data_IF_196361247448
#
_entry.id   IF_196361247448
#
_cell.length_a   1.000
_cell.length_b   1.000
_cell.length_c   1.000
_cell.angle_alpha   90.00
_cell.angle_beta   90.00
_cell.angle_gamma   90.00
#
_symmetry.space_group_name_H-M   'P 1'
#
loop_
_entity.id
_entity.type
_entity.pdbx_description
1 polymer ?
#
# COMPACT_ATOMS: atom_id res chain seq x y z
N UNK A 1 24.85 9.77 -7.87
CA UNK A 1 25.18 9.49 -6.34
C UNK A 1 24.16 7.79 -6.89
N UNK A 2 25.13 7.01 -6.49
CA UNK A 2 25.02 5.56 -6.58
C UNK A 2 23.58 5.31 -5.37
N UNK A 3 22.26 4.92 -5.77
CA UNK A 3 21.27 4.86 -4.90
C UNK A 3 21.32 3.74 -4.05
N UNK A 4 21.94 3.82 -2.79
CA UNK A 4 22.24 2.85 -1.22
C UNK A 4 21.13 2.37 -1.72
N UNK A 5 21.22 0.61 -1.68
CA UNK A 5 20.28 -0.49 -1.33
C UNK A 5 19.56 -0.42 -0.36
N UNK A 6 18.50 0.15 -0.37
CA UNK A 6 17.58 -0.05 0.95
C UNK A 6 17.59 -1.64 1.64
N UNK A 7 17.98 -1.57 3.23
CA UNK A 7 18.07 -2.18 3.62
C UNK A 7 17.15 -3.77 3.58
N UNK A 8 17.06 -4.60 3.60
CA UNK A 8 15.62 -5.65 4.49
C UNK A 8 14.90 -5.45 5.72
N UNK A 9 15.90 -4.91 6.59
CA UNK A 9 15.55 -4.46 8.33
C UNK A 9 14.30 -3.07 7.57
N UNK A 10 14.72 -2.32 6.59
CA UNK A 10 13.63 -0.89 6.55
C UNK A 10 12.41 -1.67 5.88
N UNK A 11 12.72 -2.74 4.82
CA UNK A 11 11.32 -3.08 3.95
C UNK A 11 10.63 -4.14 4.69
N UNK A 12 11.30 -4.38 5.94
CA UNK A 12 10.25 -5.09 6.70
C UNK A 12 9.32 -4.37 7.89
N UNK A 13 10.26 -3.48 8.17
CA UNK A 13 9.51 -2.19 9.07
C UNK A 13 8.72 -1.18 8.05
N UNK A 14 8.88 -1.30 6.81
CA UNK A 14 7.83 -0.66 5.58
C UNK A 14 6.71 -1.67 5.87
N UNK A 15 7.13 -2.68 5.71
CA UNK A 15 6.24 -4.05 5.63
C UNK A 15 4.46 -3.88 7.06
N UNK A 16 5.44 -3.72 8.25
CA UNK A 16 4.75 -3.82 9.32
C UNK A 16 4.07 -2.90 9.76
N UNK A 17 4.42 -1.35 9.40
CA UNK A 17 3.94 -0.35 9.69
C UNK A 17 2.79 -0.58 8.18
N UNK A 18 2.78 -0.78 7.00
CA UNK A 18 1.60 -0.90 6.26
C UNK A 18 0.41 -1.58 7.01
N UNK A 19 0.78 -3.10 7.42
CA UNK A 19 0.27 -3.61 8.08
C UNK A 19 -0.58 -3.93 9.13
N UNK A 20 0.25 -2.52 9.83
CA UNK A 20 -0.58 -2.21 11.36
C UNK A 20 -1.76 -0.81 10.61
N UNK A 21 -1.13 -0.28 9.83
CA UNK A 21 -2.52 0.64 9.42
C UNK A 21 -3.73 -0.64 8.51
N UNK A 22 -3.32 -1.35 7.92
CA UNK A 22 -4.28 -2.54 7.24
C UNK A 22 -5.32 -3.28 8.12
N UNK A 23 -4.47 -3.68 9.44
CA UNK A 23 -5.19 -4.37 10.59
C UNK A 23 -6.05 -3.09 11.25
N UNK A 24 -6.05 -1.77 11.62
CA UNK A 24 -6.35 -0.58 12.15
C UNK A 24 -7.58 -0.55 11.50
N UNK A 25 -7.73 -0.58 10.04
CA UNK A 25 -8.97 -0.25 9.38
C UNK A 25 -9.86 -1.20 8.95
N UNK A 26 -9.32 -2.48 8.87
CA UNK A 26 -10.11 -3.51 9.28
C UNK A 26 -10.83 -4.20 10.51
N UNK A 27 -10.16 -3.94 11.57
CA UNK A 27 -11.28 -3.75 12.59
C UNK A 27 -11.90 -2.56 12.44
N UNK A 28 -11.88 -1.35 11.96
CA UNK A 28 -12.62 -0.35 12.13
C UNK A 28 -14.31 -0.44 11.33
N UNK A 29 -13.51 -1.37 10.26
CA UNK A 29 -14.87 -1.94 8.89
C UNK A 29 -15.59 -3.44 9.85
N UNK A 30 -15.24 -4.04 10.60
CA UNK A 30 -16.03 -5.04 11.06
C UNK A 30 -16.55 -4.64 12.31
N UNK A 31 -16.54 -3.69 13.09
CA UNK A 31 -17.12 -2.73 14.11
C UNK A 31 -18.10 -2.33 13.85
N UNK A 32 -17.95 -1.24 12.70
CA UNK A 32 -18.97 -0.76 11.70
C UNK A 32 -19.95 -2.06 11.19
N UNK A 33 -19.80 -3.28 9.76
CA UNK A 33 -20.52 -3.93 10.25
C UNK A 33 -21.08 -4.21 11.25
N UNK A 34 -20.67 -4.66 12.12
CA UNK A 34 -21.58 -5.50 13.15
C UNK A 34 -22.35 -4.47 13.80
N UNK A 35 -22.58 -3.24 13.92
CA UNK A 35 -23.23 -1.59 14.61
C UNK A 35 -24.39 -1.68 13.49
N UNK A 36 -23.57 -1.44 11.96
CA UNK A 36 -24.93 -1.48 11.03
C UNK A 36 -25.85 -2.44 10.95
N UNK A 37 -25.78 -4.03 11.43
CA UNK A 37 -26.30 -4.90 11.24
C UNK A 37 -27.14 -5.14 12.61
N UNK A 38 -27.23 -4.22 13.36
CA UNK A 38 -27.57 -4.79 14.64
C UNK A 38 -28.70 -3.51 14.37
N UNK A 39 -28.62 -2.00 13.71
CA UNK A 39 -29.74 -1.56 13.19
C UNK A 39 -29.55 -0.55 14.31
N UNK A 40 -28.82 -0.27 15.14
CA UNK A 40 -29.15 0.84 16.24
C UNK A 40 -28.45 2.00 16.09
N UNK A 41 -27.41 2.21 15.09
CA UNK A 41 -27.14 3.43 14.76
C UNK A 41 -26.29 3.71 13.31
N UNK A 42 -27.10 3.91 12.42
CA UNK A 42 -26.83 4.75 11.04
C UNK A 42 -25.68 6.08 11.13
N UNK A 43 -26.02 6.53 12.04
CA UNK A 43 -24.59 7.93 12.30
C UNK A 43 -23.15 7.61 12.41
N UNK A 44 -23.10 5.95 13.21
CA UNK A 44 -21.53 5.42 13.27
C UNK A 44 -21.20 5.09 12.38
N UNK A 45 -21.76 4.37 11.20
CA UNK A 45 -21.20 4.04 9.86
C UNK A 45 -20.85 5.03 9.30
N UNK A 46 -21.09 6.13 9.14
CA UNK A 46 -20.40 7.50 8.23
C UNK A 46 -19.19 7.82 9.05
N UNK A 47 -19.38 7.41 10.68
CA UNK A 47 -18.01 7.98 11.35
C UNK A 47 -16.68 7.28 10.76
N UNK A 48 -17.39 5.88 11.14
CA UNK A 48 -16.30 4.68 11.01
C UNK A 48 -15.59 4.96 9.73
N UNK A 49 -16.70 4.96 8.27
CA UNK A 49 -15.82 5.33 6.87
C UNK A 49 -15.16 6.46 6.80
N UNK A 50 -15.41 7.96 7.63
CA UNK A 50 -14.42 9.06 7.22
C UNK A 50 -13.62 8.53 8.57
N UNK A 51 -13.49 8.32 9.45
CA UNK A 51 -12.05 7.77 9.98
C UNK A 51 -11.15 6.72 9.68
N UNK A 52 -11.44 5.42 8.71
CA UNK A 52 -11.50 4.80 7.97
C UNK A 52 -10.40 5.24 6.48
N UNK A 53 -11.02 6.93 6.22
CA UNK A 53 -10.30 7.71 5.15
C UNK A 53 -9.29 8.44 5.69
N UNK A 54 -9.37 8.75 6.95
CA UNK A 54 -8.43 9.63 7.33
C UNK A 54 -7.09 8.62 7.78
N UNK A 55 -7.32 6.94 8.21
CA UNK A 55 -6.38 6.83 8.65
C UNK A 55 -4.87 5.96 6.96
N UNK A 56 -6.36 6.17 5.55
CA UNK A 56 -5.74 5.77 4.22
C UNK A 56 -5.04 7.11 3.70
N UNK A 57 -5.30 8.21 4.32
CA UNK A 57 -4.82 9.27 3.85
C UNK A 57 -3.29 9.49 4.74
N UNK A 58 -3.35 9.03 6.29
CA UNK A 58 -1.88 8.83 6.83
C UNK A 58 -1.16 7.64 6.43
N UNK A 59 -1.84 6.81 5.89
CA UNK A 59 -1.13 5.74 5.84
C UNK A 59 0.09 6.00 3.85
N UNK A 60 -0.94 6.97 3.33
CA UNK A 60 -0.26 6.97 1.58
C UNK A 60 0.87 8.17 2.43
N UNK A 61 0.58 8.88 2.93
CA UNK A 61 1.52 10.22 3.46
C UNK A 61 2.85 9.77 4.20
N UNK A 62 2.42 8.62 5.17
CA UNK A 62 3.44 7.93 5.60
C UNK A 62 4.37 6.83 4.78
N UNK A 63 4.01 6.51 3.83
CA UNK A 63 4.52 5.47 2.78
C UNK A 63 4.90 6.50 1.88
N UNK A 64 4.58 7.28 1.55
CA UNK A 64 5.70 8.77 0.14
C UNK A 64 6.48 8.97 0.84
N UNK A 65 6.19 9.45 1.97
CA UNK A 65 7.63 10.25 2.62
C UNK A 65 8.90 9.28 3.09
N UNK A 66 8.30 8.35 3.65
CA UNK A 66 9.35 7.09 3.53
C UNK A 66 10.05 6.72 2.53
N UNK A 67 9.52 6.23 1.49
CA UNK A 67 9.85 5.97 0.14
C UNK A 67 10.63 7.34 -0.32
N UNK A 68 10.73 8.52 -0.09
CA UNK A 68 11.19 9.77 -0.78
C UNK A 68 12.32 9.57 0.14
N UNK A 69 12.37 9.33 1.87
CA UNK A 69 13.56 9.30 2.27
C UNK A 69 14.40 8.35 1.66
N UNK A 70 13.93 6.96 1.26
CA UNK A 70 14.53 6.18 0.52
C UNK A 70 15.44 6.40 -0.93
N UNK A 71 15.12 7.06 -1.25
CA UNK A 71 15.14 8.32 -3.06
C UNK A 71 14.45 7.28 -3.68
N UNK A 72 13.09 6.42 -3.34
CA UNK A 72 12.49 5.95 -4.05
C UNK A 72 10.80 6.70 -4.49
N UNK A 73 10.59 6.80 -5.74
CA UNK A 73 9.65 7.75 -6.16
C UNK A 73 8.16 6.58 -5.45
N UNK A 74 7.17 7.03 -4.95
CA UNK A 74 5.88 6.09 -5.02
C UNK A 74 5.20 6.51 -5.93
N UNK A 75 5.03 8.00 -6.30
CA UNK A 75 3.84 8.70 -7.37
C UNK A 75 4.57 8.66 -9.14
N UNK A 76 5.44 7.50 -9.65
CA UNK A 76 6.16 7.51 -10.85
C UNK A 76 5.25 7.01 -11.80
N UNK A 77 4.89 7.74 -12.58
CA UNK A 77 3.75 6.80 -13.64
C UNK A 77 3.32 5.98 -13.51
N UNK A 78 4.58 4.74 -13.59
CA UNK A 78 4.13 3.62 -13.54
C UNK A 78 3.84 2.55 -11.87
N UNK A 79 3.77 3.61 -10.90
CA UNK A 79 3.30 3.03 -9.86
C UNK A 79 2.10 3.63 -9.29
N UNK A 80 1.82 5.05 -10.02
CA UNK A 80 0.47 5.84 -9.84
C UNK A 80 -0.77 4.97 -9.65
N UNK A 81 -0.83 4.10 -11.15
CA UNK A 81 -1.79 3.01 -10.97
C UNK A 81 -1.91 2.09 -10.15
N UNK A 82 -1.04 1.29 -9.38
CA UNK A 82 -1.06 1.15 -8.12
C UNK A 82 -1.41 1.71 -6.56
N UNK A 83 -0.96 2.95 -6.91
CA UNK A 83 -1.41 3.70 -5.55
C UNK A 83 -2.86 3.80 -5.28
N UNK A 84 -3.74 4.82 -7.01
CA UNK A 84 -4.85 4.63 -6.75
C UNK A 84 -5.33 3.24 -6.91
N UNK A 85 -5.56 2.28 -7.20
CA UNK A 85 -6.06 0.60 -6.95
C UNK A 85 -5.91 0.74 -5.40
N UNK A 86 -4.75 0.88 -4.75
CA UNK A 86 -4.57 0.49 -3.39
C UNK A 86 -5.74 1.55 -2.46
N UNK A 87 -5.60 2.72 -2.85
CA UNK A 87 -6.34 4.18 -2.19
C UNK A 87 -7.86 3.57 -2.85
N UNK A 88 -8.34 3.32 -3.40
CA UNK A 88 -9.53 2.98 -4.48
C UNK A 88 -10.61 1.37 -3.19
N UNK A 89 -9.47 0.59 -3.51
CA UNK A 89 -9.34 -1.04 -2.41
C UNK A 89 -9.70 -0.28 -0.72
N UNK A 90 -9.00 0.43 -0.48
CA UNK A 90 -9.07 1.77 1.10
C UNK A 90 -10.80 1.88 1.21
N UNK A 91 -11.15 2.93 -0.08
CA UNK A 91 -12.85 3.55 0.47
C UNK A 91 -13.94 2.98 -0.23
N UNK A 92 -13.82 1.57 -0.70
CA UNK A 92 -14.75 0.84 -1.26
C UNK A 92 -14.87 0.02 -0.13
N UNK A 93 -16.10 0.52 0.59
CA UNK A 93 -16.71 -0.45 1.54
C UNK A 93 -16.45 -2.17 1.20
N UNK A 94 -16.76 -2.94 2.29
CA UNK A 94 -16.19 -4.91 1.02
C UNK A 94 -14.61 -4.54 1.02
N UNK A 95 -14.07 -3.81 0.38
CA UNK A 95 -12.79 -3.97 0.08
C UNK A 95 -11.77 -3.88 0.69
N UNK A 96 -12.09 -2.32 1.55
CA UNK A 96 -11.28 -2.22 2.80
C UNK A 96 -10.54 -3.31 3.84
N UNK A 97 -11.17 -4.08 3.83
CA UNK A 97 -10.62 -5.87 4.70
C UNK A 97 -9.81 -5.97 4.04
N UNK A 98 -9.06 -5.68 2.68
CA UNK A 98 -7.57 -6.38 1.93
C UNK A 98 -6.96 -5.36 2.14
N UNK A 99 -5.61 -5.63 2.71
CA UNK A 99 -4.34 -4.88 3.31
C UNK A 99 -3.65 -4.16 1.70
N UNK A 100 -4.52 -3.14 1.74
CA UNK A 100 -4.17 -2.50 0.17
C UNK A 100 -3.09 -2.17 0.36
N UNK A 101 -2.41 -1.16 1.52
CA UNK A 101 -1.05 -0.96 1.72
C UNK A 101 -0.26 -1.76 2.03
N UNK A 102 -0.12 -2.77 2.51
CA UNK A 102 0.74 -3.98 2.79
C UNK A 102 0.97 -4.45 1.26
N UNK A 103 0.40 -4.83 0.34
CA UNK A 103 0.40 -5.14 -1.40
C UNK A 103 1.49 -3.72 -1.56
N UNK A 104 0.98 -2.86 -1.41
CA UNK A 104 1.70 -2.12 -2.19
C UNK A 104 2.89 -1.93 -1.85
N UNK A 105 3.37 -1.89 -0.35
CA UNK A 105 4.64 -2.37 -0.14
C UNK A 105 5.66 -3.34 -0.48
N UNK A 106 4.64 -4.42 -0.52
CA UNK A 106 5.35 -5.82 -1.26
C UNK A 106 5.79 -5.62 -2.75
N UNK A 107 4.48 -5.46 -2.98
CA UNK A 107 4.98 -4.99 -4.91
C UNK A 107 6.53 -3.87 -4.99
N UNK A 108 6.27 -3.19 -4.37
CA UNK A 108 7.51 -2.54 -4.53
C UNK A 108 8.49 -3.24 -3.99
N UNK A 109 8.94 -3.77 -2.89
CA UNK A 109 9.99 -4.61 -2.56
C UNK A 109 10.37 -5.66 -3.37
N UNK A 110 9.41 -6.62 -4.35
CA UNK A 110 9.70 -7.33 -5.18
C UNK A 110 9.94 -6.80 -6.29
N UNK A 111 9.38 -5.58 -7.08
CA UNK A 111 9.96 -5.08 -7.96
C UNK A 111 11.78 -4.30 -7.83
N UNK A 112 12.02 -4.15 -6.51
CA UNK A 112 13.14 -3.59 -6.49
C UNK A 112 14.19 -4.55 -6.28
N UNK A 113 13.63 -5.86 -5.79
CA UNK A 113 14.59 -6.95 -5.65
C UNK A 113 15.04 -7.94 -7.22
N UNK A 114 13.78 -7.44 -7.91
CA UNK A 114 14.15 -7.88 -9.04
C UNK A 114 15.04 -7.47 -10.32
N UNK A 115 15.21 -5.74 -9.49
CA UNK A 115 16.10 -4.98 -10.42
C UNK A 115 17.44 -5.60 -10.25
N UNK A 116 17.60 -6.19 -8.65
CA UNK A 116 19.04 -6.53 -8.02
C UNK A 116 19.79 -8.06 -8.16
N UNK A 117 19.06 -8.47 -9.39
CA UNK A 117 19.09 -9.99 -9.58
C UNK A 117 19.89 -10.37 -11.04
N UNK A 118 20.85 -11.03 -11.03
CA UNK A 118 21.96 -11.19 -12.10
C UNK A 118 21.20 -11.59 -13.19
N UNK A 119 20.58 -11.48 -14.37
CA UNK A 119 20.02 -12.67 -15.04
C UNK A 119 18.73 -11.81 -15.81
N UNK A 120 18.15 -10.87 -15.14
CA UNK A 120 17.11 -9.73 -15.92
C UNK A 120 17.48 -8.98 -16.89
N UNK A 121 18.73 -8.92 -17.50
CA UNK A 121 18.98 -8.61 -19.08
C UNK A 121 18.95 -9.27 -19.93
N UNK A 122 18.32 -10.33 -19.92
CA UNK A 122 18.81 -10.99 -21.41
C UNK A 122 17.34 -10.42 -22.07
N UNK A 123 17.89 -9.28 -23.01
CA UNK A 123 17.23 -8.80 -23.82
C UNK A 123 16.09 -9.05 -24.75
N UNK A 124 15.14 -8.04 -25.20
CA UNK A 124 13.98 -8.39 -26.18
C UNK A 124 14.36 -7.83 -27.48
N UNK A 125 15.29 -8.33 -27.96
CA UNK A 125 15.89 -7.74 -28.92
C UNK A 125 17.45 -8.56 -29.76
N UNK A 126 17.27 -9.76 -30.63
CA UNK A 126 18.29 -10.37 -31.14
C UNK A 126 17.48 -10.70 -32.43
N UNK A 127 17.25 -9.62 -32.96
CA UNK A 127 17.21 -10.00 -34.69
C UNK A 127 18.49 -10.01 -35.17
N UNK A 128 19.30 -11.32 -35.69
CA UNK A 128 19.97 -11.72 -35.95
C UNK A 128 19.82 -11.25 -37.43
N UNK A 129 20.75 -10.68 -38.47
CA UNK A 129 20.59 -10.70 -39.92
C UNK A 129 20.89 -12.26 -40.68
#
# INVERSE_FOLDING_TARGET
MEKEKISNITWIMMGSLALAFDLIQAGIEIMNDFFALTFVLVPLSIIGWLVNLFISVFALLTLLLWFKLEGLKLLEKKNVISVSITSFIETVPMLNALPGWTILVLTKYLSEKSKTLPGANITPGVKTP
#
